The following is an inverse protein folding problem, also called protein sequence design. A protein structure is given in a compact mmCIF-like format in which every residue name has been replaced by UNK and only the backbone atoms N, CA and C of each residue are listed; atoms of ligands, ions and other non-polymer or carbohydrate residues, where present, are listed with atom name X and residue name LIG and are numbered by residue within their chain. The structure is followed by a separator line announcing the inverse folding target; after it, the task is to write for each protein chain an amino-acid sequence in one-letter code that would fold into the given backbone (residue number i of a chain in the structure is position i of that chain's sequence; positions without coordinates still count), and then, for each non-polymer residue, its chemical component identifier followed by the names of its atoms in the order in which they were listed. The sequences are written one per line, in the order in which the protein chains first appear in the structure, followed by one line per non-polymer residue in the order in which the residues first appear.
data_IF_328064968239
#
_entry.id   IF_328064968239
#
_cell.length_a   1.000
_cell.length_b   1.000
_cell.length_c   1.000
_cell.angle_alpha   90.00
_cell.angle_beta   90.00
_cell.angle_gamma   90.00
#
_symmetry.space_group_name_H-M   'P 1'
#
loop_
_entity.id
_entity.type
_entity.pdbx_description
1 polymer ?
#
# COMPACT_ATOMS: atom_id res chain seq x y z
N UNK A 1 -6.83 2.99 23.77
CA UNK A 1 -7.35 2.61 22.81
C UNK A 1 -6.02 2.91 21.67
N UNK A 2 -5.28 2.39 21.00
CA UNK A 2 -4.58 2.30 19.83
C UNK A 2 -5.92 2.38 18.53
N UNK A 3 -5.32 3.50 17.90
CA UNK A 3 -6.53 4.00 17.02
C UNK A 3 -5.66 2.83 15.54
N UNK A 4 -6.31 2.07 14.76
CA UNK A 4 -6.13 1.21 13.97
C UNK A 4 -6.44 2.55 12.70
N UNK A 5 -5.33 2.51 11.87
CA UNK A 5 -5.08 3.20 10.87
C UNK A 5 -5.08 2.37 9.88
N UNK A 6 -5.77 3.15 8.15
CA UNK A 6 -5.78 2.41 7.13
C UNK A 6 -5.36 3.03 6.27
N UNK A 7 -4.00 3.04 5.17
CA UNK A 7 -3.99 3.63 3.99
C UNK A 7 -4.50 2.87 3.01
N UNK A 8 -4.96 3.14 1.87
CA UNK A 8 -5.06 2.85 0.16
C UNK A 8 -4.03 3.38 -0.58
N UNK A 9 -3.85 2.26 -1.69
CA UNK A 9 -2.96 2.94 -2.84
C UNK A 9 -3.54 2.31 -3.84
N UNK A 10 -3.50 3.01 -4.93
CA UNK A 10 -4.20 2.27 -6.15
C UNK A 10 -3.23 2.70 -6.96
N UNK A 11 -2.67 2.16 -7.72
CA UNK A 11 -1.92 1.87 -9.19
C UNK A 11 -2.60 1.60 -10.60
N UNK A 12 -2.84 2.49 -11.50
CA UNK A 12 -3.14 2.50 -12.57
C UNK A 12 -2.37 2.65 -13.93
N UNK A 13 -1.61 1.78 -14.49
CA UNK A 13 -0.94 1.83 -15.45
C UNK A 13 -0.22 0.40 -16.67
N UNK A 14 0.58 0.66 -17.17
CA UNK A 14 1.07 -0.46 -18.35
C UNK A 14 2.65 -0.66 -18.00
N UNK A 15 3.20 0.39 -16.61
CA UNK A 15 4.84 -0.26 -16.87
C UNK A 15 4.64 -0.91 -15.24
N UNK A 16 5.97 -1.19 -14.55
CA UNK A 16 6.47 -2.32 -13.94
C UNK A 16 5.73 -2.04 -12.35
N UNK A 17 4.75 -2.53 -12.33
CA UNK A 17 3.47 -1.99 -11.16
C UNK A 17 4.09 -2.31 -9.72
N UNK A 18 4.39 -3.49 -9.64
CA UNK A 18 4.98 -3.85 -8.26
C UNK A 18 5.91 -3.27 -7.39
N UNK A 19 6.97 -2.25 -8.56
CA UNK A 19 7.99 -1.34 -7.72
C UNK A 19 6.96 0.24 -7.12
N UNK A 20 6.35 0.55 -8.37
CA UNK A 20 5.37 1.76 -8.01
C UNK A 20 4.88 1.85 -6.58
N UNK A 21 4.03 0.67 -6.29
CA UNK A 21 3.14 0.80 -5.19
C UNK A 21 4.27 0.21 -4.28
N UNK A 22 5.03 -0.58 -4.19
CA UNK A 22 5.94 -0.96 -3.01
C UNK A 22 6.64 0.60 -2.67
N UNK A 23 7.43 1.10 -3.71
CA UNK A 23 7.86 2.51 -3.04
C UNK A 23 6.84 3.52 -2.57
N UNK A 24 5.70 3.56 -3.19
CA UNK A 24 4.57 4.44 -2.37
C UNK A 24 4.61 3.93 -0.85
N UNK A 25 4.46 2.51 -0.54
CA UNK A 25 4.22 2.12 0.32
C UNK A 25 5.39 2.70 1.99
N UNK A 26 6.85 2.36 0.91
CA UNK A 26 7.76 2.68 1.51
C UNK A 26 8.10 4.01 1.63
N UNK A 27 7.97 4.73 1.02
CA UNK A 27 7.92 6.28 1.41
C UNK A 27 7.07 6.86 2.51
N UNK A 28 5.37 6.33 2.18
CA UNK A 28 4.74 6.65 3.35
C UNK A 28 4.51 6.16 4.99
N UNK A 29 5.42 5.16 5.06
CA UNK A 29 6.10 4.44 6.11
C UNK A 29 7.39 5.70 6.73
N UNK A 30 7.95 5.67 5.96
CA UNK A 30 9.38 6.94 6.20
C UNK A 30 8.30 7.75 6.37
N UNK A 31 7.77 9.00 5.61
CA UNK A 31 7.34 10.24 5.77
C UNK A 31 6.80 10.11 7.37
N UNK A 32 5.66 8.97 7.61
CA UNK A 32 5.49 8.91 8.91
C UNK A 32 5.79 8.34 9.86
N UNK A 33 6.92 7.66 9.97
CA UNK A 33 8.13 6.94 11.09
C UNK A 33 6.66 6.07 11.69
N UNK A 34 6.50 5.63 10.81
CA UNK A 34 5.75 4.17 11.05
C UNK A 34 6.79 3.04 11.81
N UNK A 35 6.95 2.81 12.64
CA UNK A 35 7.56 1.99 13.65
C UNK A 35 7.17 0.17 12.85
N UNK A 36 7.95 -0.60 12.48
CA UNK A 36 7.74 -1.81 12.23
C UNK A 36 6.86 -2.55 13.16
N UNK A 37 6.84 -2.27 14.48
CA UNK A 37 6.03 -2.87 15.43
C UNK A 37 4.42 -2.39 15.50
N UNK A 38 4.33 -1.22 14.86
CA UNK A 38 3.13 -0.80 14.95
C UNK A 38 2.62 -1.23 13.76
N UNK A 39 2.95 -1.74 12.19
CA UNK A 39 2.45 -2.09 11.05
C UNK A 39 2.00 -3.67 11.83
N UNK A 40 0.83 -4.00 10.98
CA UNK A 40 -0.13 -4.48 11.87
C UNK A 40 -0.34 -5.80 10.24
N UNK A 41 -0.46 -5.13 9.01
CA UNK A 41 -0.40 -6.10 7.94
C UNK A 41 -0.65 -4.90 6.55
N UNK A 42 -0.22 -5.82 5.50
CA UNK A 42 -0.50 -5.09 4.39
C UNK A 42 -0.92 -5.92 3.35
N UNK A 43 -1.85 -5.80 2.81
CA UNK A 43 -2.49 -6.47 1.66
C UNK A 43 -2.42 -6.01 0.27
N UNK A 44 -1.88 -6.93 -0.96
CA UNK A 44 -1.76 -6.20 -2.22
C UNK A 44 -2.37 -7.21 -2.74
N UNK A 45 -3.62 -6.34 -3.65
CA UNK A 45 -4.76 -6.71 -5.08
C UNK A 45 -4.23 -6.57 -6.37
N UNK A 46 -4.62 -7.39 -7.00
CA UNK A 46 -4.58 -7.26 -8.38
C UNK A 46 -5.53 -7.23 -8.93
N UNK A 47 -6.70 -6.57 -9.81
CA UNK A 47 -7.37 -6.74 -10.95
C UNK A 47 -6.61 -6.38 -12.32
N UNK A 48 -6.93 -7.29 -13.04
CA UNK A 48 -6.88 -7.45 -14.74
C UNK A 48 -8.29 -7.49 -14.84
N UNK A 49 -8.65 -5.92 -15.58
CA UNK A 49 -9.82 -5.72 -16.46
C UNK A 49 -9.46 -5.40 -17.76
N UNK A 50 -10.44 -6.16 -19.30
CA UNK A 50 -10.04 -5.41 -20.38
C UNK A 50 -8.76 -4.91 -20.54
N UNK A 51 -7.97 -5.83 -20.10
CA UNK A 51 -6.00 -5.48 -20.47
C UNK A 51 -5.79 -3.65 -20.13
N UNK A 52 -6.47 -3.14 -19.12
CA UNK A 52 -5.95 -2.52 -18.01
C UNK A 52 -5.46 -3.15 -16.43
N UNK A 53 -4.69 -3.49 -15.80
CA UNK A 53 -3.71 -3.66 -14.84
C UNK A 53 -4.17 -2.60 -13.66
N UNK A 54 -5.15 -2.97 -13.20
CA UNK A 54 -5.28 -2.28 -11.33
C UNK A 54 -3.99 -2.72 -10.50
N UNK A 55 -3.52 -2.43 -9.78
CA UNK A 55 -3.17 -2.84 -8.73
C UNK A 55 -3.38 -2.11 -7.08
N UNK A 56 -3.63 -2.19 -6.49
CA UNK A 56 -4.14 -1.62 -5.05
C UNK A 56 -3.22 -2.54 -4.03
N UNK A 57 -3.09 -1.32 -2.96
CA UNK A 57 -2.35 -2.18 -1.53
C UNK A 57 -3.21 -1.51 -0.17
N UNK A 58 -3.70 -1.89 0.83
CA UNK A 58 -3.90 -1.63 1.70
C UNK A 58 -2.93 -2.09 3.07
N UNK A 59 -2.04 -0.69 3.68
CA UNK A 59 -1.67 -0.83 4.29
C UNK A 59 -2.20 -0.51 6.04
N UNK A 60 -2.44 -1.50 6.53
CA UNK A 60 -3.11 -1.44 8.12
C UNK A 60 -1.80 -0.75 9.37
N UNK A 61 -1.87 -0.23 10.22
CA UNK A 61 -1.40 0.24 11.13
C UNK A 61 -1.87 0.47 12.47
N UNK A 62 -0.58 0.86 13.39
CA UNK A 62 -1.37 1.13 15.01
C UNK A 62 -0.85 3.03 14.73
N UNK A 63 -1.73 3.88 15.27
CA UNK A 63 -1.44 5.85 15.62
C UNK A 63 -2.01 5.71 16.74
#
# INVERSE_FOLDING_TARGET
MSKIKTKHFQYTGLDDFDKVIDQQINDYIQEKNIDSDKLIDVKYSAHSSQGVNTYSALLIFEA
#
